data_IF_897353793309
#
_entry.id   IF_897353793309
#
_cell.length_a   1.000
_cell.length_b   1.000
_cell.length_c   1.000
_cell.angle_alpha   90.00
_cell.angle_beta   90.00
_cell.angle_gamma   90.00
#
_symmetry.space_group_name_H-M   'P 1'
#
loop_
_entity.id
_entity.type
_entity.pdbx_description
1 polymer ?
#
# COMPACT_ATOMS: atom_id res chain seq x y z
N UNK A 1 4.98 -7.62 25.04
CA UNK A 1 4.78 -5.79 25.94
C UNK A 1 4.80 -5.18 24.55
N UNK A 2 5.75 -4.77 23.77
CA UNK A 2 4.90 -3.89 22.64
C UNK A 2 2.82 -4.05 22.35
N UNK A 3 2.82 -5.14 22.15
CA UNK A 3 1.59 -5.05 21.59
C UNK A 3 0.57 -4.58 22.79
N UNK A 4 0.76 -5.27 24.05
CA UNK A 4 -0.04 -4.61 25.34
C UNK A 4 0.30 -3.58 25.51
N UNK A 5 1.21 -2.59 25.51
CA UNK A 5 1.14 -1.23 25.57
C UNK A 5 0.91 -0.53 24.57
N UNK A 6 0.74 -1.00 23.43
CA UNK A 6 -0.21 -0.29 22.13
C UNK A 6 -1.35 -0.50 22.59
N UNK A 7 -1.73 -1.63 22.59
CA UNK A 7 -3.21 -2.05 23.27
C UNK A 7 -3.78 -0.85 24.35
N UNK A 8 -2.89 -0.95 25.36
CA UNK A 8 -3.45 -0.15 26.46
C UNK A 8 -3.53 1.68 26.15
N UNK A 9 -2.61 1.71 25.14
CA UNK A 9 -2.32 3.26 25.45
C UNK A 9 -3.61 3.66 23.86
N UNK A 10 -4.00 2.62 23.31
CA UNK A 10 -5.22 2.66 22.20
C UNK A 10 -6.56 2.83 23.00
N UNK A 11 -6.60 2.16 24.04
CA UNK A 11 -7.93 1.34 24.98
C UNK A 11 -7.77 2.87 26.12
N UNK A 12 -7.18 3.59 26.46
CA UNK A 12 -7.41 4.64 27.10
C UNK A 12 -7.44 5.96 26.34
N UNK A 13 -7.09 6.07 25.43
CA UNK A 13 -6.75 7.20 24.31
C UNK A 13 -7.69 7.19 23.86
N UNK A 14 -8.58 6.40 23.03
CA UNK A 14 -9.49 6.15 22.49
C UNK A 14 -10.66 7.49 22.40
N UNK A 15 -11.01 7.81 23.31
CA UNK A 15 -12.19 9.30 23.54
C UNK A 15 -10.91 10.14 23.32
N UNK A 16 -9.82 10.45 23.13
CA UNK A 16 -8.92 11.84 23.19
C UNK A 16 -9.03 11.62 21.69
N UNK A 17 -8.37 10.42 20.78
CA UNK A 17 -8.01 10.00 19.28
C UNK A 17 -9.54 10.36 18.62
N UNK A 18 -10.66 9.94 18.95
CA UNK A 18 -12.05 10.06 18.13
C UNK A 18 -12.52 11.01 18.06
N UNK A 19 -12.76 11.72 20.07
CA UNK A 19 -13.26 13.18 19.75
C UNK A 19 -12.65 14.21 20.17
N UNK A 20 -11.20 14.19 20.07
CA UNK A 20 -10.99 15.91 20.10
C UNK A 20 -9.41 15.77 18.35
N UNK A 21 -9.05 14.52 18.07
CA UNK A 21 -7.99 14.42 17.22
C UNK A 21 -8.71 14.56 15.95
N UNK A 22 -9.92 13.52 15.45
CA UNK A 22 -10.34 12.82 14.64
C UNK A 22 -11.73 13.59 14.49
N UNK A 23 -12.08 14.35 15.74
CA UNK A 23 -13.85 14.85 15.65
C UNK A 23 -14.61 13.80 14.80
N UNK A 24 -14.95 12.24 15.54
CA UNK A 24 -16.03 11.37 15.21
C UNK A 24 -15.89 10.45 16.27
N UNK A 25 -16.46 11.12 17.25
CA UNK A 25 -16.61 10.20 18.73
C UNK A 25 -17.22 9.28 18.10
N UNK A 26 -18.50 8.63 17.35
CA UNK A 26 -19.02 7.30 16.98
C UNK A 26 -17.84 6.26 16.62
N UNK A 27 -16.85 6.69 15.93
CA UNK A 27 -15.41 6.08 15.53
C UNK A 27 -14.77 4.48 16.70
N UNK A 28 -15.31 5.45 18.08
CA UNK A 28 -14.81 4.55 19.76
C UNK A 28 -15.44 3.39 19.04
N UNK A 29 -16.35 2.92 18.67
CA UNK A 29 -16.63 1.22 18.79
C UNK A 29 -16.10 0.71 17.91
N UNK A 30 -15.40 0.85 16.66
CA UNK A 30 -14.90 0.89 15.94
C UNK A 30 -13.34 0.37 15.97
N UNK A 31 -12.49 1.37 16.94
CA UNK A 31 -11.66 1.17 17.60
C UNK A 31 -11.24 0.55 18.88
N UNK A 32 -12.18 0.32 19.87
CA UNK A 32 -12.82 -0.39 21.00
C UNK A 32 -12.13 -2.14 20.06
N UNK A 33 -12.51 -2.11 19.31
CA UNK A 33 -12.82 -3.49 18.97
C UNK A 33 -11.61 -3.64 17.74
N UNK A 34 -10.67 -3.03 17.94
CA UNK A 34 -8.60 -2.99 17.43
C UNK A 34 -8.04 -3.22 18.30
N UNK A 35 -8.15 -3.04 19.67
CA UNK A 35 -7.50 -2.95 21.44
C UNK A 35 -6.93 -4.99 20.95
N UNK A 36 -7.93 -5.47 21.26
CA UNK A 36 -7.61 -6.77 21.27
C UNK A 36 -6.20 -7.47 20.31
N UNK A 37 -6.82 -7.27 19.27
CA UNK A 37 -6.33 -7.27 17.75
C UNK A 37 -4.50 -6.89 17.73
N UNK A 38 -4.33 -5.62 18.31
CA UNK A 38 -3.01 -5.70 18.24
C UNK A 38 -2.10 -6.70 19.39
N UNK A 39 -3.03 -6.99 20.69
CA UNK A 39 -2.20 -8.31 20.99
C UNK A 39 -2.05 -9.77 19.63
N UNK A 40 -3.37 -9.63 19.52
CA UNK A 40 -3.14 -11.08 18.30
C UNK A 40 -1.90 -10.99 17.37
N UNK A 41 -2.05 -9.34 16.42
CA UNK A 41 -1.17 -9.49 16.03
C UNK A 41 0.77 -9.87 15.84
N UNK A 42 0.69 -8.76 17.46
CA UNK A 42 1.84 -8.67 18.17
C UNK A 42 2.31 -10.05 17.78
N UNK A 43 1.87 -11.32 18.89
CA UNK A 43 2.13 -12.64 18.54
C UNK A 43 1.99 -13.53 17.43
N UNK A 44 1.33 -12.92 16.25
CA UNK A 44 1.43 -13.75 15.40
C UNK A 44 2.71 -12.62 14.46
N UNK A 45 2.97 -12.08 14.70
CA UNK A 45 3.77 -11.27 14.49
C UNK A 45 5.97 -11.79 14.61
N UNK A 46 5.55 -12.29 15.84
CA UNK A 46 6.94 -13.14 16.30
C UNK A 46 6.93 -14.44 15.95
N UNK A 47 5.64 -15.21 15.48
CA UNK A 47 5.50 -16.57 15.31
C UNK A 47 6.29 -16.28 13.65
N UNK A 48 5.47 -15.09 12.77
CA UNK A 48 5.88 -14.84 11.57
C UNK A 48 7.33 -15.02 10.93
N UNK A 49 8.06 -14.35 12.21
CA UNK A 49 9.17 -13.36 12.34
C UNK A 49 10.16 -14.61 11.82
N UNK A 50 9.96 -16.23 12.99
CA UNK A 50 10.55 -16.83 13.33
C UNK A 50 10.51 -17.91 12.30
N UNK A 51 9.62 -18.27 11.45
CA UNK A 51 9.58 -19.17 9.99
C UNK A 51 10.80 -18.46 9.32
N UNK A 52 10.59 -16.84 9.40
CA UNK A 52 10.98 -16.08 8.23
C UNK A 52 12.71 -16.27 8.75
N UNK A 53 12.58 -16.06 10.01
CA UNK A 53 14.18 -16.18 10.21
C UNK A 53 14.88 -17.56 10.01
N UNK A 54 14.03 -18.71 10.23
CA UNK A 54 14.30 -19.97 9.32
C UNK A 54 14.58 -20.26 8.06
N UNK A 55 14.82 -19.08 7.22
CA UNK A 55 14.46 -19.16 5.94
C UNK A 55 13.26 -19.67 4.63
N UNK A 56 12.23 -19.68 5.88
CA UNK A 56 11.39 -20.63 5.04
C UNK A 56 9.48 -19.64 5.74
N UNK A 57 9.08 -18.88 4.29
CA UNK A 57 8.14 -18.66 3.90
C UNK A 57 6.80 -18.25 3.60
N UNK A 58 6.86 -20.14 3.55
CA UNK A 58 5.79 -21.13 3.35
C UNK A 58 4.66 -20.48 4.68
N UNK A 59 4.94 -20.44 6.10
CA UNK A 59 3.88 -20.61 6.95
C UNK A 59 3.07 -19.65 7.02
N UNK A 60 4.32 -18.39 6.51
CA UNK A 60 3.90 -16.92 6.77
C UNK A 60 2.65 -16.33 5.59
N UNK A 61 3.31 -17.06 4.06
CA UNK A 61 2.23 -16.85 3.52
C UNK A 61 0.85 -17.52 3.83
N UNK A 62 0.91 -18.56 4.05
CA UNK A 62 -0.65 -19.26 3.97
C UNK A 62 -1.12 -18.67 4.91
N UNK A 63 -1.06 -18.38 6.30
CA UNK A 63 -1.57 -17.56 7.24
C UNK A 63 -1.88 -16.04 7.01
N UNK A 64 -1.55 -15.25 6.13
CA UNK A 64 -1.43 -14.46 5.25
C UNK A 64 -2.85 -14.21 4.50
N UNK A 65 -2.88 -15.43 3.46
CA UNK A 65 -4.13 -15.98 2.73
C UNK A 65 -5.45 -16.00 3.51
N UNK A 66 -4.98 -17.27 4.96
CA UNK A 66 -6.05 -17.27 5.38
C UNK A 66 -6.67 -16.15 6.19
N UNK A 67 -5.78 -15.13 6.88
CA UNK A 67 -6.23 -14.20 7.43
C UNK A 67 -6.61 -13.09 6.50
N UNK A 68 -6.63 -13.09 5.22
CA UNK A 68 -7.50 -12.05 4.50
C UNK A 68 -8.92 -12.75 3.73
N UNK A 69 -8.62 -14.11 3.75
CA UNK A 69 -10.24 -14.56 3.48
C UNK A 69 -11.24 -14.60 4.28
N UNK A 70 -10.82 -14.96 5.33
CA UNK A 70 -11.43 -14.84 7.28
C UNK A 70 -11.67 -13.27 7.25
N UNK A 71 -11.13 -12.72 7.06
CA UNK A 71 -11.49 -11.06 7.43
C UNK A 71 -12.56 -10.59 6.24
N UNK A 72 -12.69 -10.96 4.74
CA UNK A 72 -13.12 -10.55 3.81
C UNK A 72 -14.50 -10.90 4.36
N UNK A 73 -15.15 -12.37 4.86
CA UNK A 73 -15.98 -13.15 4.94
C UNK A 73 -16.79 -13.04 6.27
N UNK A 74 -16.01 -12.73 7.28
CA UNK A 74 -16.81 -12.21 8.25
C UNK A 74 -16.89 -10.81 8.23
N UNK A 75 -16.04 -9.56 7.96
CA UNK A 75 -16.09 -8.16 7.79
C UNK A 75 -17.57 -8.01 7.06
N UNK A 76 -17.86 -8.36 6.04
CA UNK A 76 -18.99 -8.19 5.60
C UNK A 76 -20.03 -8.71 5.99
N UNK A 77 -20.03 -10.01 6.15
CA UNK A 77 -20.98 -10.77 7.79
C UNK A 77 -21.53 -9.66 8.67
N UNK A 78 -20.34 -9.31 9.29
CA UNK A 78 -20.37 -8.51 10.74
C UNK A 78 -20.97 -7.29 10.52
N UNK A 79 -20.39 -6.80 9.52
CA UNK A 79 -20.66 -4.75 9.48
C UNK A 79 -21.97 -4.99 8.67
N UNK A 80 -23.04 -6.46 8.19
CA UNK A 80 -24.08 -5.82 7.49
C UNK A 80 -25.03 -6.29 8.99
N UNK A 81 -25.01 -7.45 10.10
CA UNK A 81 -25.41 -7.96 11.03
C UNK A 81 -25.46 -6.28 11.89
N UNK A 82 -24.11 -5.86 12.31
CA UNK A 82 -23.97 -4.50 13.34
C UNK A 82 -24.81 -3.16 12.87
N UNK A 83 -24.58 -3.34 10.97
CA UNK A 83 -24.94 -1.87 10.67
C UNK A 83 -27.05 -2.14 11.26
N UNK A 84 -27.85 -3.49 10.94
CA UNK A 84 -28.98 -3.20 10.97
C UNK A 84 -29.23 -2.90 12.61
N UNK A 85 -28.21 -3.54 13.34
CA UNK A 85 -28.52 -3.56 15.15
C UNK A 85 -28.09 -2.05 15.21
N UNK A 86 -27.45 -1.37 14.75
CA UNK A 86 -26.90 -0.06 15.45
C UNK A 86 -28.27 0.99 14.76
N UNK A 87 -28.64 0.93 13.28
CA UNK A 87 -29.77 1.63 12.98
C UNK A 87 -30.88 1.52 13.79
N UNK A 88 -31.25 0.08 14.18
CA UNK A 88 -32.28 0.24 15.27
C UNK A 88 -31.89 0.74 16.26
N UNK A 89 -30.88 0.73 16.86
CA UNK A 89 -30.74 1.40 18.04
C UNK A 89 -30.13 2.83 18.14
N UNK A 90 -30.10 3.38 17.20
CA UNK A 90 -30.49 4.56 16.97
C UNK A 90 -30.98 5.42 16.43
N UNK A 91 -31.90 4.88 15.82
CA UNK A 91 -33.37 5.33 15.50
C UNK A 91 -34.27 5.56 17.11
N UNK A 92 -33.76 4.60 18.30
CA UNK A 92 -34.84 5.03 19.26
C UNK A 92 -33.16 6.45 19.84
N UNK A 93 -32.49 6.70 19.55
CA UNK A 93 -31.82 7.80 20.07
C UNK A 93 -31.79 9.46 18.84
N UNK A 94 -32.88 9.10 17.50
CA UNK A 94 -33.25 10.29 16.84
C UNK A 94 -31.68 10.28 15.49
N UNK A 95 -31.02 9.52 15.56
CA UNK A 95 -29.99 9.47 14.76
C UNK A 95 -29.54 7.80 14.28
N UNK A 96 -30.38 7.00 13.27
CA UNK A 96 -30.32 6.20 12.53
C UNK A 96 -29.26 5.89 11.78
N UNK A 97 -29.02 6.69 11.32
CA UNK A 97 -27.80 6.43 10.17
C UNK A 97 -27.10 6.95 10.44
N UNK A 98 -26.38 7.53 11.48
CA UNK A 98 -24.75 7.45 11.92
C UNK A 98 -24.25 6.57 13.04
N UNK A 99 -25.25 5.84 13.72
CA UNK A 99 -24.90 4.84 14.74
C UNK A 99 -25.06 3.56 13.79
N UNK A 100 -25.95 3.24 13.02
CA UNK A 100 -25.82 2.11 11.94
C UNK A 100 -24.62 2.36 10.96
N UNK A 101 -24.05 3.29 10.69
CA UNK A 101 -22.81 3.49 10.29
C UNK A 101 -21.80 2.95 11.09
N UNK A 102 -21.50 3.53 12.29
CA UNK A 102 -20.81 3.09 13.33
C UNK A 102 -20.60 1.72 13.73
N UNK A 103 -21.66 1.08 13.68
CA UNK A 103 -21.58 -0.10 14.14
C UNK A 103 -21.48 -1.07 12.94
N UNK A 104 -21.92 -0.60 12.01
CA UNK A 104 -21.17 -1.31 10.71
C UNK A 104 -19.97 -1.34 10.42
N UNK A 105 -19.18 -0.44 11.26
CA UNK A 105 -17.36 0.15 10.67
C UNK A 105 -16.69 -1.23 11.91
N UNK A 106 -17.74 -0.87 13.16
CA UNK A 106 -16.94 -1.70 14.13
C UNK A 106 -17.74 -3.68 13.81
N UNK A 107 -18.76 -3.81 13.06
CA UNK A 107 -18.86 -5.06 12.01
C UNK A 107 -17.50 -5.75 11.58
N UNK A 108 -17.21 -4.18 10.44
CA UNK A 108 -15.72 -4.74 9.74
C UNK A 108 -14.79 -4.74 10.43
N UNK A 109 -13.90 -4.09 11.44
CA UNK A 109 -12.80 -4.34 12.25
C UNK A 109 -13.27 -5.66 13.34
N UNK A 110 -14.27 -6.18 13.51
CA UNK A 110 -14.27 -7.64 13.57
C UNK A 110 -13.79 -8.70 12.86
N UNK A 111 -14.05 -8.51 11.87
CA UNK A 111 -13.48 -9.56 10.59
C UNK A 111 -11.83 -9.35 10.98
N UNK A 112 -11.53 -7.92 10.37
CA UNK A 112 -10.04 -7.71 10.63
C UNK A 112 -9.64 -8.49 12.40
N UNK A 113 -10.35 -8.57 13.57
CA UNK A 113 -9.78 -9.32 14.05
C UNK A 113 -9.91 -10.94 14.15
N UNK A 114 -11.04 -11.55 13.92
CA UNK A 114 -11.42 -13.09 13.36
C UNK A 114 -10.20 -13.24 12.37
N UNK A 115 -9.90 -12.39 11.49
CA UNK A 115 -8.51 -12.62 10.31
C UNK A 115 -7.36 -12.86 11.00
N UNK A 116 -6.95 -11.80 12.02
CA UNK A 116 -5.94 -11.97 13.15
C UNK A 116 -5.64 -13.30 14.01
N UNK A 117 -6.80 -13.40 14.44
CA UNK A 117 -7.36 -14.71 15.36
C UNK A 117 -6.87 -16.29 14.47
N UNK A 118 -7.47 -16.10 13.51
CA UNK A 118 -7.36 -17.52 12.29
C UNK A 118 -5.73 -17.66 12.03
N UNK A 119 -4.84 -16.73 11.35
CA UNK A 119 -4.01 -16.56 11.06
C UNK A 119 -2.94 -17.23 12.56
N UNK A 120 -3.53 -16.59 13.34
CA UNK A 120 -2.97 -17.08 14.75
C UNK A 120 -2.53 -18.45 15.15
N UNK A 121 -4.11 -18.52 15.30
CA UNK A 121 -4.14 -20.32 15.28
C UNK A 121 -3.17 -21.27 14.59
N UNK A 122 -3.53 -20.87 12.74
CA UNK A 122 -2.96 -21.71 11.91
C UNK A 122 -1.34 -21.75 12.42
N UNK A 123 -0.90 -20.28 12.76
CA UNK A 123 0.22 -19.96 12.96
C UNK A 123 0.94 -20.90 13.79
N UNK A 124 0.27 -20.86 14.92
CA UNK A 124 0.67 -21.82 16.36
C UNK A 124 0.50 -23.04 15.90
N UNK A 125 -0.58 -23.81 15.20
CA UNK A 125 -0.81 -25.20 15.14
C UNK A 125 0.59 -25.95 14.50
N UNK A 126 0.84 -24.94 13.51
CA UNK A 126 2.17 -25.23 12.48
C UNK A 126 3.58 -24.85 13.23
N UNK A 127 3.97 -23.80 14.53
CA UNK A 127 4.99 -23.82 15.57
C UNK A 127 4.75 -25.13 16.11
N UNK A 128 3.77 -25.73 16.81
CA UNK A 128 3.52 -26.74 17.53
C UNK A 128 3.85 -28.17 17.24
N UNK A 129 3.75 -28.45 15.93
CA UNK A 129 4.26 -29.57 14.75
C UNK A 129 5.88 -29.45 14.79
N UNK A 130 6.14 -28.35 13.96
CA UNK A 130 7.79 -27.49 14.11
C UNK A 130 8.33 -27.54 15.57
N UNK A 131 8.05 -28.18 16.10
CA UNK A 131 8.66 -27.59 17.54
C UNK A 131 9.08 -29.20 18.15
N UNK A 132 8.34 -30.11 17.32
CA UNK A 132 9.00 -31.36 17.71
C UNK A 132 10.21 -32.01 16.54
N UNK A 133 10.04 -31.25 15.74
CA UNK A 133 11.13 -32.01 14.83
C UNK A 133 12.69 -30.83 15.45
N UNK A 134 11.89 -29.68 15.91
CA UNK A 134 12.82 -28.71 16.07
C UNK A 134 14.00 -29.54 17.84
N UNK A 135 12.94 -29.95 18.48
CA UNK A 135 13.61 -30.31 19.45
C UNK A 135 14.87 -31.38 19.22
N UNK A 136 14.22 -32.76 18.23
CA UNK A 136 15.28 -33.27 17.87
C UNK A 136 16.42 -32.76 17.01
N UNK A 137 16.36 -31.54 16.56
CA UNK A 137 17.81 -31.08 15.89
C UNK A 137 18.54 -30.27 17.02
N UNK A 138 18.13 -30.06 17.91
CA UNK A 138 18.77 -28.57 19.12
C UNK A 138 19.43 -30.10 19.90
N UNK A 139 18.54 -31.37 20.24
CA UNK A 139 19.60 -32.52 20.73
C UNK A 139 20.97 -33.14 20.36
N UNK A 140 20.68 -32.56 18.83
CA UNK A 140 22.08 -32.90 18.00
C UNK A 140 23.17 -32.16 17.83
N UNK A 141 22.57 -30.65 18.41
CA UNK A 141 23.62 -29.50 18.26
C UNK A 141 24.47 -30.13 19.42
N UNK A 142 26.33 -30.07 18.95
CA UNK A 142 27.38 -30.08 19.73
C UNK A 142 27.22 -28.52 20.53
N UNK A 143 27.23 -28.21 21.88
CA UNK A 143 27.57 -26.98 22.56
C UNK A 143 28.50 -25.79 22.21
N UNK A 144 27.80 -25.11 21.13
CA UNK A 144 28.41 -23.85 20.64
C UNK A 144 27.75 -22.99 21.80
N UNK A 145 29.41 -22.10 22.35
CA UNK A 145 28.70 -21.08 23.01
C UNK A 145 27.23 -20.30 22.46
N UNK A 146 26.20 -20.44 23.62
CA UNK A 146 25.22 -20.03 23.42
C UNK A 146 25.61 -18.07 24.00
N UNK A 147 25.16 -17.29 22.79
CA UNK A 147 24.69 -15.97 23.02
C UNK A 147 24.03 -15.67 24.08
N UNK A 148 24.92 -14.48 24.84
CA UNK A 148 24.09 -14.02 25.95
C UNK A 148 22.70 -13.41 25.67
N UNK A 149 21.70 -13.64 26.77
CA UNK A 149 20.55 -13.00 26.72
C UNK A 149 20.19 -11.32 26.19
N UNK A 150 21.40 -11.35 27.01
CA UNK A 150 21.44 -9.15 27.30
C UNK A 150 22.50 -8.49 25.33
N UNK A 151 23.20 -10.10 24.82
CA UNK A 151 23.51 -9.58 23.80
C UNK A 151 22.25 -9.58 22.39
N UNK A 152 21.97 -11.14 22.69
CA UNK A 152 20.49 -10.84 21.89
C UNK A 152 19.62 -9.95 22.07
N UNK A 153 19.17 -9.71 23.11
CA UNK A 153 18.64 -8.40 23.69
C UNK A 153 18.72 -7.41 22.60
N UNK A 154 19.87 -6.56 22.90
CA UNK A 154 20.73 -5.28 22.68
C UNK A 154 20.69 -5.45 21.24
N UNK A 155 20.92 -6.68 20.31
CA UNK A 155 21.16 -7.21 18.79
C UNK A 155 19.46 -6.70 18.55
N UNK A 156 18.39 -7.12 18.82
CA UNK A 156 16.71 -6.87 18.78
C UNK A 156 16.89 -5.27 18.47
N UNK A 157 16.82 -4.56 19.81
CA UNK A 157 16.20 -3.43 19.96
C UNK A 157 17.41 -2.63 18.94
N UNK A 158 18.88 -2.60 18.43
CA UNK A 158 19.41 -1.66 17.58
C UNK A 158 18.78 -2.12 16.38
N UNK A 159 18.15 -3.77 16.01
CA UNK A 159 17.20 -3.50 14.70
C UNK A 159 15.51 -3.38 14.90
N UNK A 160 15.19 -3.58 15.66
CA UNK A 160 13.81 -3.05 15.44
C UNK A 160 13.48 -1.53 16.08
N UNK A 161 14.53 -0.76 16.36
CA UNK A 161 13.58 0.46 16.92
C UNK A 161 13.80 1.40 15.66
N UNK A 162 15.04 1.27 14.72
CA UNK A 162 15.26 1.54 13.22
C UNK A 162 13.60 1.32 12.19
N UNK A 163 13.15 0.34 12.26
CA UNK A 163 12.09 -0.30 11.52
C UNK A 163 10.96 0.35 12.23
N UNK A 164 10.96 0.41 13.61
CA UNK A 164 9.68 1.13 14.08
C UNK A 164 9.47 2.50 13.83
N UNK A 165 10.54 3.27 13.86
CA UNK A 165 10.70 4.87 13.63
C UNK A 165 10.41 4.94 12.29
N UNK A 166 10.38 4.45 11.81
CA UNK A 166 10.22 4.35 9.72
C UNK A 166 8.94 3.94 9.29
N UNK A 167 8.33 2.74 10.09
CA UNK A 167 7.54 2.85 9.65
C UNK A 167 5.81 3.41 10.32
N UNK A 168 6.36 4.02 11.72
CA UNK A 168 5.97 5.09 12.47
C UNK A 168 5.60 6.29 11.75
N UNK A 169 6.41 6.88 11.04
CA UNK A 169 6.46 7.70 10.81
C UNK A 169 5.57 7.77 9.13
N UNK A 170 5.77 6.76 8.47
CA UNK A 170 4.73 6.52 7.22
C UNK A 170 3.25 6.08 7.66
N UNK A 171 3.22 5.79 8.66
CA UNK A 171 1.57 5.51 9.36
C UNK A 171 0.90 6.67 10.08
N UNK A 172 2.10 7.41 10.59
CA UNK A 172 1.30 8.63 10.90
C UNK A 172 1.04 9.41 10.37
N UNK A 173 1.91 9.69 8.78
CA UNK A 173 1.22 10.32 8.04
C UNK A 173 -0.21 10.56 7.41
N UNK A 174 -0.59 9.57 7.21
CA UNK A 174 -2.20 9.38 7.04
C UNK A 174 -3.20 9.83 7.98
N UNK A 175 -2.94 9.45 9.58
CA UNK A 175 -3.17 9.83 10.51
C UNK A 175 -3.23 11.37 11.25
N UNK A 176 -2.48 12.06 10.76
CA UNK A 176 -2.00 13.52 10.80
C UNK A 176 -2.68 14.39 10.09
N UNK A 177 -2.76 13.73 8.30
CA UNK A 177 -3.77 14.24 7.20
C UNK A 177 -5.08 14.32 7.59
N UNK A 178 -5.67 13.31 8.22
CA UNK A 178 -6.99 12.97 8.66
C UNK A 178 -7.22 14.60 10.12
N UNK A 179 -6.53 13.92 10.58
CA UNK A 179 -6.79 14.96 11.83
C UNK A 179 -6.39 16.99 11.24
N UNK A 180 -5.38 17.14 10.34
CA UNK A 180 -5.22 18.49 10.11
C UNK A 180 -6.66 18.71 8.59
N UNK A 181 -6.82 17.39 8.07
CA UNK A 181 -8.22 18.18 6.73
C UNK A 181 -9.11 18.78 7.78
N UNK A 182 -9.27 17.39 8.76
CA UNK A 182 -10.98 17.69 9.49
C UNK A 182 -10.86 18.96 10.24
N UNK A 183 -9.83 19.17 11.47
CA UNK A 183 -10.09 20.47 11.85
C UNK A 183 -9.72 21.61 10.95
N UNK A 184 -9.16 21.61 9.77
CA UNK A 184 -9.40 22.67 9.05
C UNK A 184 -10.72 22.67 8.10
N UNK A 185 -10.76 22.18 8.07
CA UNK A 185 -12.65 22.00 6.94
C UNK A 185 -13.77 21.98 8.41
N UNK A 186 -13.51 22.11 9.52
CA UNK A 186 -14.59 22.56 10.55
C UNK A 186 -14.36 23.94 10.98
N UNK A 187 -12.82 24.50 10.67
CA UNK A 187 -12.64 25.96 10.64
C UNK A 187 -13.02 26.79 10.36
N UNK A 188 -13.02 26.02 8.81
CA UNK A 188 -13.63 26.74 7.34
C UNK A 188 -15.02 27.49 7.39
N UNK A 189 -16.00 26.63 8.23
CA UNK A 189 -16.96 26.53 8.22
C UNK A 189 -17.86 25.21 7.61
N UNK A 190 -17.30 24.00 7.59
CA UNK A 190 -17.67 23.08 6.49
C UNK A 190 -18.90 22.26 7.56
N UNK A 191 -19.95 21.78 7.16
CA UNK A 191 -20.39 20.72 7.85
C UNK A 191 -19.74 19.55 8.04
N UNK A 192 -19.96 19.20 9.26
CA UNK A 192 -19.52 17.88 9.90
C UNK A 192 -20.25 16.21 8.88
N UNK A 193 -21.04 16.86 8.23
CA UNK A 193 -21.66 15.58 7.37
C UNK A 193 -20.60 15.52 5.97
N UNK A 194 -20.75 17.23 5.13
CA UNK A 194 -19.72 17.21 4.12
C UNK A 194 -18.45 17.19 4.52
N UNK A 195 -17.55 17.10 4.90
CA UNK A 195 -16.44 16.31 4.93
C UNK A 195 -15.97 14.97 6.14
N UNK A 196 -16.90 14.90 6.32
CA UNK A 196 -17.26 13.16 6.77
C UNK A 196 -17.15 12.56 5.54
N UNK A 197 -18.23 12.87 4.68
CA UNK A 197 -18.60 12.48 3.45
C UNK A 197 -17.51 12.31 2.07
N UNK A 198 -16.65 13.54 2.25
CA UNK A 198 -15.88 13.43 1.55
C UNK A 198 -14.07 12.44 1.76
N UNK A 199 -14.12 12.65 2.89
CA UNK A 199 -13.08 11.63 3.70
C UNK A 199 -13.62 10.36 3.48
N UNK A 200 -15.12 9.69 3.77
CA UNK A 200 -15.37 8.41 3.95
C UNK A 200 -15.06 8.03 1.89
N UNK A 201 -15.16 9.12 0.78
CA UNK A 201 -15.08 8.97 -0.04
C UNK A 201 -13.43 8.59 -0.53
N UNK A 202 -12.56 9.14 -0.12
CA UNK A 202 -11.14 9.26 -0.19
C UNK A 202 -10.46 7.98 0.58
N UNK A 203 -11.52 7.75 1.75
CA UNK A 203 -10.35 6.76 2.36
C UNK A 203 -11.03 5.18 1.63
N UNK A 204 -12.51 5.48 1.52
CA UNK A 204 -13.73 3.56 1.27
C UNK A 204 -13.15 3.66 -0.21
N UNK A 205 -12.30 4.53 -1.06
CA UNK A 205 -12.67 4.62 -2.39
C UNK A 205 -11.59 4.62 -3.00
N UNK A 206 -10.83 5.81 -2.84
CA UNK A 206 -10.11 6.33 -3.90
C UNK A 206 -8.70 5.71 -3.37
N UNK A 207 -7.88 5.54 -1.55
CA UNK A 207 -7.62 5.15 -1.17
C UNK A 207 -7.01 3.28 -1.76
N UNK A 208 -8.30 2.62 -1.49
CA UNK A 208 -8.59 1.18 -1.69
C UNK A 208 -7.85 1.17 -3.34
N UNK A 209 -8.15 1.56 -4.32
CA UNK A 209 -8.05 1.80 -5.69
C UNK A 209 -6.62 1.99 -5.81
N UNK A 210 -5.93 2.92 -5.07
CA UNK A 210 -4.62 3.31 -5.36
C UNK A 210 -3.81 2.25 -5.03
N UNK A 211 -4.08 1.64 -3.29
CA UNK A 211 -3.34 0.64 -3.07
C UNK A 211 -3.22 -0.58 -3.51
N UNK A 212 -3.89 -0.90 -4.71
CA UNK A 212 -3.98 -2.23 -5.34
C UNK A 212 -2.20 -2.11 -6.52
N UNK A 213 -1.68 -1.15 -7.01
CA UNK A 213 -1.04 -0.81 -7.32
C UNK A 213 0.47 -0.86 -6.61
N UNK A 214 0.20 -0.28 -5.80
CA UNK A 214 1.45 -0.23 -4.70
C UNK A 214 1.41 -1.80 -4.14
N UNK A 215 0.72 -1.69 -3.90
CA UNK A 215 0.70 -3.27 -3.69
C UNK A 215 1.93 -4.47 -4.15
N UNK A 216 1.42 -4.23 -5.84
CA UNK A 216 2.27 -4.64 -7.01
C UNK A 216 3.77 -4.07 -6.41
N UNK A 217 3.83 -2.99 -6.18
CA UNK A 217 5.40 -2.20 -6.38
C UNK A 217 5.96 -2.19 -5.07
N UNK A 218 5.32 -2.62 -3.92
CA UNK A 218 6.32 -3.55 -2.68
C UNK A 218 6.20 -4.86 -3.00
N UNK A 219 5.65 -5.91 -3.35
CA UNK A 219 6.40 -6.53 -3.73
C UNK A 219 7.47 -7.00 -4.55
N UNK A 220 7.58 -6.06 -5.64
CA UNK A 220 8.45 -5.97 -6.67
C UNK A 220 9.74 -5.48 -5.78
N UNK A 221 9.58 -4.40 -4.50
CA UNK A 221 10.26 -4.06 -4.44
C UNK A 221 11.51 -4.89 -2.78
N UNK A 222 10.19 -5.95 -2.74
CA UNK A 222 10.94 -6.75 -1.77
C UNK A 222 11.43 -7.96 -2.67
N UNK A 223 11.30 -8.35 -3.44
CA UNK A 223 12.03 -9.42 -4.50
C UNK A 223 12.88 -8.86 -4.51
N UNK A 224 13.55 -7.69 -5.24
CA UNK A 224 14.73 -6.48 -5.96
C UNK A 224 15.84 -7.05 -4.10
N UNK A 225 15.21 -6.43 -3.37
CA UNK A 225 16.71 -6.30 -1.96
C UNK A 225 17.38 -7.08 -1.58
N UNK A 226 17.04 -8.88 -1.89
CA UNK A 226 18.33 -9.86 -1.72
C UNK A 226 18.95 -10.17 -2.53
N UNK A 227 18.71 -9.60 -3.57
CA UNK A 227 19.92 -9.49 -4.89
C UNK A 227 20.53 -8.38 -5.11
N UNK A 228 20.15 -7.44 -4.57
CA UNK A 228 20.94 -5.95 -4.43
C UNK A 228 21.51 -6.15 -3.27
N UNK A 229 21.00 -6.58 -2.09
CA UNK A 229 22.14 -6.35 -0.77
C UNK A 229 22.91 -7.25 -1.15
N UNK A 230 22.87 -8.66 -1.62
CA UNK A 230 24.06 -9.52 -1.94
C UNK A 230 25.36 -9.03 -2.82
N UNK A 231 24.79 -8.49 -3.70
CA UNK A 231 25.93 -7.36 -4.66
C UNK A 231 26.30 -6.38 -4.29
N UNK A 232 25.76 -5.83 -3.24
CA UNK A 232 26.26 -4.72 -2.47
C UNK A 232 27.55 -4.86 -1.74
N UNK A 233 27.21 -6.22 -0.78
CA UNK A 233 27.49 -6.54 0.19
C UNK A 233 29.52 -7.12 -0.05
N UNK A 234 29.07 -7.90 -1.47
CA UNK A 234 30.10 -8.29 -2.51
C UNK A 234 30.95 -7.49 -3.05
N UNK A 235 31.16 -6.03 -2.59
CA UNK A 235 31.34 -4.91 -3.60
C UNK A 235 31.18 -5.00 -5.03
N UNK A 236 30.89 -5.48 -5.58
CA UNK A 236 30.06 -5.82 -6.97
C UNK A 236 29.32 -4.49 -7.16
N UNK A 237 29.65 -3.40 -7.46
CA UNK A 237 28.94 -1.90 -7.53
C UNK A 237 28.46 -1.81 -8.85
N UNK A 238 29.19 -2.92 -10.16
CA UNK A 238 28.86 -2.63 -11.22
C UNK A 238 27.45 -3.39 -11.41
N UNK A 239 27.64 -4.49 -10.68
CA UNK A 239 26.24 -5.14 -10.22
C UNK A 239 24.77 -5.00 -9.79
N UNK A 240 25.37 -4.00 -8.52
CA UNK A 240 24.04 -3.15 -7.59
C UNK A 240 23.85 -1.84 -8.41
N UNK A 241 24.90 -0.94 -9.89
CA UNK A 241 24.14 -0.84 -10.31
C UNK A 241 22.68 -0.93 -11.36
N UNK A 242 23.08 -2.06 -11.97
CA UNK A 242 22.01 -2.82 -12.41
C UNK A 242 20.77 -3.56 -11.94
N UNK A 243 21.00 -3.82 -10.91
CA UNK A 243 19.59 -4.49 -10.01
C UNK A 243 19.17 -3.39 -9.75
N UNK A 244 19.39 -2.14 -9.34
CA UNK A 244 18.65 -0.53 -8.95
C UNK A 244 17.96 -0.55 -10.22
N UNK A 245 18.87 -0.27 -11.30
CA UNK A 245 18.17 0.24 -12.67
C UNK A 245 17.32 -0.81 -13.05
N UNK A 246 17.12 -1.89 -13.30
CA UNK A 246 15.80 -3.26 -13.73
C UNK A 246 15.25 -3.08 -12.71
N UNK A 247 15.24 -3.04 -11.36
CA UNK A 247 14.01 -2.83 -9.91
C UNK A 247 13.04 -1.46 -10.11
N UNK A 248 14.44 -0.39 -10.66
CA UNK A 248 13.41 1.01 -10.58
C UNK A 248 12.65 1.11 -12.80
N UNK A 249 13.30 0.28 -13.16
CA UNK A 249 11.92 0.04 -14.51
C UNK A 249 11.27 -0.66 -14.75
N UNK A 250 11.10 -1.93 -13.87
CA UNK A 250 10.24 -2.45 -13.50
C UNK A 250 9.08 -2.36 -12.81
N UNK A 251 9.55 -1.46 -12.13
CA UNK A 251 8.16 -0.64 -10.86
C UNK A 251 7.94 0.58 -12.16
N UNK A 252 8.34 0.89 -13.04
CA UNK A 252 8.16 2.23 -13.73
C UNK A 252 7.00 2.12 -14.94
N UNK A 253 7.58 0.71 -15.42
CA UNK A 253 6.70 0.01 -16.44
C UNK A 253 5.52 -0.68 -16.12
N UNK A 254 5.33 -0.79 -14.88
CA UNK A 254 3.80 -1.30 -13.73
C UNK A 254 3.37 0.28 -13.67
N UNK A 255 3.03 1.32 -13.00
CA UNK A 255 3.33 2.37 -12.43
C UNK A 255 2.20 3.46 -13.52
N UNK A 256 2.84 3.66 -14.57
CA UNK A 256 2.52 4.19 -15.56
C UNK A 256 1.37 3.79 -15.82
N UNK A 257 0.89 2.35 -16.57
CA UNK A 257 0.04 2.25 -17.22
C UNK A 257 -1.41 1.94 -16.20
N UNK A 258 -1.14 1.51 -14.81
CA UNK A 258 -2.22 1.66 -13.48
C UNK A 258 -2.41 3.48 -13.14
N UNK A 259 -1.33 4.20 -13.26
CA UNK A 259 -1.79 5.89 -13.42
C UNK A 259 -2.42 6.26 -13.79
N UNK A 260 -2.65 6.17 -15.48
CA UNK A 260 -3.40 6.58 -16.62
C UNK A 260 -4.64 5.94 -16.86
N UNK A 261 -4.12 4.65 -16.91
CA UNK A 261 -5.59 4.25 -16.81
C UNK A 261 -6.32 4.14 -15.34
N UNK A 262 -6.24 4.06 -14.41
CA UNK A 262 -7.34 4.56 -13.07
C UNK A 262 -7.78 6.28 -13.23
N UNK A 263 -6.69 7.05 -14.28
CA UNK A 263 -7.30 8.19 -14.38
C UNK A 263 -8.29 8.32 -15.40
N UNK A 264 -7.96 7.44 -16.49
CA UNK A 264 -8.44 7.52 -17.46
C UNK A 264 -10.13 6.99 -17.42
N UNK A 265 -10.29 5.62 -16.62
CA UNK A 265 -11.55 4.79 -16.51
C UNK A 265 -11.40 5.50 -15.11
N UNK A 266 -11.52 6.51 -14.73
CA UNK A 266 -12.02 6.94 -12.55
C UNK A 266 -13.51 6.49 -12.50
N UNK A 267 -14.43 7.15 -13.13
CA UNK A 267 -15.76 7.18 -13.19
C UNK A 267 -16.22 5.36 -13.31
N UNK A 268 -15.83 5.01 -14.89
CA UNK A 268 -16.36 3.42 -15.03
C UNK A 268 -16.04 2.62 -14.16
N UNK A 269 -14.56 2.66 -13.41
CA UNK A 269 -13.82 1.56 -12.63
C UNK A 269 -15.19 2.12 -11.12
N UNK A 270 -15.19 3.57 -10.99
CA UNK A 270 -15.76 3.64 -9.27
C UNK A 270 -17.40 2.79 -9.56
N UNK A 271 -17.76 3.24 -10.92
CA UNK A 271 -19.26 2.68 -10.86
C UNK A 271 -19.25 1.08 -10.61
N UNK A 272 -18.52 0.57 -11.37
CA UNK A 272 -18.14 -0.83 -12.21
C UNK A 272 -18.25 -1.66 -10.78
N UNK A 273 -17.36 -0.91 -9.54
CA UNK A 273 -16.43 -1.56 -8.44
C UNK A 273 -17.51 -1.34 -7.16
N UNK A 274 -18.22 -0.06 -7.21
CA UNK A 274 -18.69 0.62 -5.85
C UNK A 274 -19.95 1.23 -6.22
N UNK A 275 -20.47 0.74 -7.21
CA UNK A 275 -21.67 1.09 -7.71
C UNK A 275 -21.98 3.09 -7.81
N UNK A 276 -21.01 3.64 -7.49
CA UNK A 276 -20.68 5.21 -7.30
C UNK A 276 -20.57 6.03 -8.89
N UNK A 277 -21.73 6.53 -9.03
CA UNK A 277 -21.40 7.54 -10.41
C UNK A 277 -21.17 8.95 -9.83
N UNK A 278 -20.76 9.67 -8.82
CA UNK A 278 -20.54 11.14 -8.32
C UNK A 278 -19.03 11.26 -9.10
N UNK A 279 -19.78 11.97 -9.40
CA UNK A 279 -18.31 13.25 -10.47
C UNK A 279 -17.35 13.18 -9.76
N UNK A 280 -17.65 13.66 -8.16
CA UNK A 280 -16.65 13.82 -6.65
C UNK A 280 -15.64 12.98 -6.62
N UNK A 281 -15.76 11.39 -6.75
CA UNK A 281 -15.31 10.47 -6.46
C UNK A 281 -14.45 10.24 -8.07
N UNK A 282 -14.59 10.51 -8.77
CA UNK A 282 -13.99 10.25 -10.37
C UNK A 282 -12.74 11.58 -10.22
N UNK A 283 -13.37 12.42 -9.64
CA UNK A 283 -12.20 13.99 -9.95
C UNK A 283 -11.14 13.61 -8.73
N UNK A 284 -11.40 12.59 -8.00
CA UNK A 284 -10.67 12.46 -6.68
C UNK A 284 -9.45 11.48 -7.34
N UNK A 285 -10.00 10.32 -7.97
CA UNK A 285 -9.19 8.85 -8.34
C UNK A 285 -8.66 10.04 -9.70
N UNK A 286 -9.07 10.83 -10.50
CA UNK A 286 -8.65 10.93 -11.50
C UNK A 286 -7.18 12.35 -11.22
N UNK A 287 -7.30 12.89 -10.27
CA UNK A 287 -6.27 13.99 -9.19
C UNK A 287 -5.34 13.39 -8.58
N UNK A 288 -5.59 12.31 -8.31
CA UNK A 288 -4.36 11.77 -7.53
C UNK A 288 -4.06 9.88 -7.83
N UNK A 289 -4.78 9.68 -9.04
CA UNK A 289 -3.99 8.49 -9.91
C UNK A 289 -2.37 8.98 -10.16
N UNK A 290 -2.08 9.87 -10.73
CA UNK A 290 -0.09 10.17 -10.45
C UNK A 290 0.47 9.40 -9.48
N UNK A 291 -0.21 9.98 -8.20
CA UNK A 291 0.48 9.66 -6.94
C UNK A 291 0.71 8.25 -7.33
N UNK A 292 0.35 7.38 -7.99
CA UNK A 292 0.88 6.02 -7.89
C UNK A 292 2.40 5.76 -8.40
N UNK A 293 2.58 6.64 -9.52
CA UNK A 293 3.94 6.64 -10.38
C UNK A 293 4.83 7.06 -8.43
N UNK A 294 4.41 7.84 -7.80
CA UNK A 294 5.78 9.03 -7.05
C UNK A 294 5.69 7.64 -5.77
N UNK A 295 4.46 6.83 -5.29
CA UNK A 295 4.01 6.10 -4.22
C UNK A 295 5.03 4.69 -4.91
N UNK A 296 4.77 4.46 -5.84
CA UNK A 296 5.75 3.01 -6.33
C UNK A 296 7.16 3.11 -6.10
N UNK A 297 7.46 4.13 -6.95
CA UNK A 297 9.12 4.62 -7.02
C UNK A 297 9.30 5.20 -5.41
N UNK A 298 9.09 5.82 -4.53
CA UNK A 298 9.21 5.76 -3.08
C UNK A 298 9.47 4.72 -2.38
N UNK A 299 8.31 3.66 -2.61
CA UNK A 299 8.50 2.40 -2.18
C UNK A 299 9.43 1.57 -2.24
N UNK A 300 9.95 1.42 -3.57
CA UNK A 300 10.99 0.74 -3.92
C UNK A 300 12.12 1.53 -3.64
N UNK A 301 12.92 2.96 -3.81
CA UNK A 301 13.96 3.11 -3.31
C UNK A 301 13.90 3.41 -1.74
N UNK A 302 13.01 3.11 -0.88
CA UNK A 302 12.77 3.06 0.85
C UNK A 302 13.58 1.24 0.64
N UNK A 303 13.04 0.73 -0.60
CA UNK A 303 13.70 -0.67 -0.28
C UNK A 303 14.77 -1.13 -0.33
N UNK A 304 15.34 -0.28 -1.15
CA UNK A 304 16.90 -0.29 -1.89
C UNK A 304 17.97 0.03 -1.29
N UNK A 305 17.77 1.10 -0.58
CA UNK A 305 18.56 2.02 0.74
C UNK A 305 18.73 0.77 1.68
N UNK A 306 17.35 0.42 2.13
CA UNK A 306 17.66 -0.61 3.27
C UNK A 306 18.25 -1.93 2.77
N UNK A 307 18.18 -2.07 1.15
CA UNK A 307 19.18 -3.49 0.79
C UNK A 307 20.68 -2.92 0.50
N UNK A 308 20.89 -1.33 1.26
CA UNK A 308 22.02 -1.18 0.57
C UNK A 308 22.87 -1.14 2.65
N UNK A 309 22.07 -1.41 3.36
CA UNK A 309 22.41 -0.90 4.97
C UNK A 309 22.00 0.41 5.07
N UNK A 310 21.67 0.87 4.00
CA UNK A 310 21.38 2.61 4.60
C UNK A 310 20.08 2.80 5.21
N UNK A 311 19.56 2.24 6.21
CA UNK A 311 18.40 2.42 6.74
C UNK A 311 17.96 3.65 7.27
N UNK A 312 18.70 4.40 7.79
CA UNK A 312 18.63 5.51 8.45
C UNK A 312 18.37 6.70 6.98
N UNK A 313 18.97 6.47 5.72
CA UNK A 313 18.49 7.25 4.63
C UNK A 313 16.62 7.85 4.40
N UNK A 314 15.98 6.57 3.85
CA UNK A 314 14.31 6.64 4.16
C UNK A 314 13.42 7.24 5.17
N UNK A 315 14.35 7.39 6.38
CA UNK A 315 14.03 7.91 7.84
C UNK A 315 14.04 9.38 7.69
N UNK A 316 15.11 9.92 7.59
CA UNK A 316 15.71 11.06 7.64
C UNK A 316 14.94 12.00 6.16
N UNK A 317 14.37 11.27 4.85
CA UNK A 317 13.96 11.54 4.01
C UNK A 317 12.38 11.87 3.91
N UNK A 318 11.84 10.80 4.82
CA UNK A 318 10.77 10.68 5.24
C UNK A 318 10.30 11.99 6.28
N UNK A 319 11.12 12.12 7.19
CA UNK A 319 10.66 13.46 7.84
C UNK A 319 10.79 14.91 7.52
N UNK A 320 11.59 14.56 6.38
CA UNK A 320 11.71 15.87 5.02
C UNK A 320 10.28 16.36 4.32
N UNK A 321 10.47 15.27 3.79
CA UNK A 321 9.33 14.84 3.11
C UNK A 321 7.59 15.35 3.73
N UNK A 322 7.64 14.83 5.17
CA UNK A 322 6.44 15.26 5.93
C UNK A 322 6.72 16.21 6.12
N UNK A 323 7.35 16.66 6.54
CA UNK A 323 7.51 18.47 7.21
C UNK A 323 6.60 19.47 5.89
N UNK A 324 7.34 19.31 4.75
CA UNK A 324 7.42 19.86 3.79
C UNK A 324 5.74 19.37 3.13
N UNK A 325 5.28 18.35 2.97
CA UNK A 325 3.63 18.14 3.04
C UNK A 325 2.96 18.80 3.93
N UNK A 326 3.01 18.61 4.53
CA UNK A 326 2.36 19.54 6.07
C UNK A 326 2.30 21.27 5.47
N UNK A 327 3.40 21.72 5.37
CA UNK A 327 3.11 23.21 5.04
C UNK A 327 2.27 23.06 3.56
N UNK A 328 2.78 22.17 3.07
CA UNK A 328 1.71 22.17 1.12
C UNK A 328 0.32 22.14 1.56
N UNK A 329 -0.08 20.91 2.35
CA UNK A 329 -1.34 20.56 2.90
C UNK A 329 -2.23 22.03 3.37
N UNK A 330 -1.58 22.66 4.49
CA UNK A 330 -2.44 23.99 5.51
C UNK A 330 -2.15 24.71 4.13
N UNK A 331 -0.99 25.52 3.32
CA UNK A 331 -1.42 26.21 2.27
C UNK A 331 -2.35 25.95 0.90
N UNK A 332 -2.67 24.32 0.48
CA UNK A 332 -3.49 24.05 -0.24
C UNK A 332 -5.00 24.24 0.50
N UNK A 333 -5.09 23.98 1.78
CA UNK A 333 -6.76 24.27 2.31
C UNK A 333 -6.66 25.85 1.85
N UNK A 334 -5.63 26.33 3.40
CA UNK A 334 -6.41 27.70 3.60
C UNK A 334 -6.22 28.96 2.28
N UNK A 335 -5.26 28.48 1.26
CA UNK A 335 -4.83 29.69 0.64
C UNK A 335 -5.42 29.31 -0.76
N UNK A 336 -6.16 28.04 -1.42
CA UNK A 336 -6.23 27.87 -2.41
C UNK A 336 -8.28 27.24 -1.81
N UNK A 337 -8.33 26.62 -0.98
CA UNK A 337 -9.66 26.15 -0.43
C UNK A 337 -10.40 24.90 -1.36
N UNK A 338 -8.80 24.21 -1.50
CA UNK A 338 -9.40 22.71 -2.49
C UNK A 338 -9.73 21.87 -1.62
N UNK A 339 -10.41 22.23 -0.59
CA UNK A 339 -10.69 21.05 0.35
C UNK A 339 -10.45 19.62 0.56
N UNK A 340 -10.77 18.53 -0.01
CA UNK A 340 -10.15 17.40 0.53
C UNK A 340 -9.47 16.97 -1.11
N UNK A 341 -9.05 17.44 -1.65
CA UNK A 341 -8.12 17.62 -3.10
C UNK A 341 -7.02 18.18 -2.60
N UNK A 342 -6.71 19.06 -1.53
CA UNK A 342 -5.67 19.40 -0.99
C UNK A 342 -4.69 18.49 -0.09
N UNK A 343 -5.81 17.68 0.65
CA UNK A 343 -4.79 15.94 1.03
C UNK A 343 -4.03 15.41 -0.53
N UNK A 344 -5.22 14.90 -1.63
CA UNK A 344 -4.66 14.02 -2.75
C UNK A 344 -3.41 15.12 -3.15
N UNK A 345 -3.61 16.50 -3.01
CA UNK A 345 -2.14 16.77 -3.74
C UNK A 345 -1.19 16.66 -3.19
N UNK A 346 -1.36 16.91 -2.00
CA UNK A 346 -0.41 16.90 -1.09
C UNK A 346 0.31 15.86 -0.59
N UNK A 347 -0.37 14.83 -0.77
CA UNK A 347 0.07 12.95 -0.70
C UNK A 347 0.77 12.73 -2.20
N UNK A 348 0.59 13.21 -3.18
CA UNK A 348 1.32 13.30 -4.01
C UNK A 348 2.49 13.99 -4.45
N UNK A 349 2.38 15.20 -3.57
CA UNK A 349 4.12 16.01 -3.83
C UNK A 349 4.93 14.98 -2.50
N UNK A 350 4.53 14.76 -1.41
CA UNK A 350 4.98 14.38 -0.74
C UNK A 350 5.62 12.86 -1.18
N UNK A 351 5.21 11.64 -2.42
CA UNK A 351 5.62 11.06 -2.93
C UNK A 351 6.84 11.47 -3.95
N UNK A 352 6.67 12.54 -4.04
CA UNK A 352 7.13 12.97 -5.28
C UNK A 352 8.67 13.78 -4.37
N UNK A 353 8.80 14.37 -3.33
CA UNK A 353 9.23 14.44 -2.20
C UNK A 353 10.52 13.52 -2.15
N UNK A 354 10.11 12.69 -1.51
CA UNK A 354 10.41 11.09 -1.34
C UNK A 354 11.03 10.38 -2.42
N UNK A 355 10.71 10.62 -3.75
CA UNK A 355 11.25 9.88 -4.77
C UNK A 355 12.47 10.72 -4.82
N UNK A 356 12.62 12.67 -4.92
CA UNK A 356 13.71 12.85 -5.18
C UNK A 356 14.93 13.18 -4.20
N UNK A 357 14.76 12.59 -2.67
CA UNK A 357 15.76 13.13 -1.58
C UNK A 357 16.09 11.40 -1.76
N UNK A 358 15.07 10.01 -2.12
CA UNK A 358 15.82 9.05 -1.90
C UNK A 358 16.64 8.85 -3.08
N UNK A 359 16.59 9.43 -4.25
CA UNK A 359 17.01 8.80 -5.55
C UNK A 359 18.73 9.93 -5.76
N UNK A 360 18.77 11.55 -4.59
CA UNK A 360 20.12 11.32 -4.44
C UNK A 360 20.33 10.98 -3.37
N UNK A 361 20.00 10.45 -2.43
CA UNK A 361 20.76 9.26 -1.10
C UNK A 361 21.54 8.03 -2.07
N UNK A 362 19.92 7.19 -2.76
CA UNK A 362 20.70 6.53 -3.81
C UNK A 362 21.91 6.65 -4.83
N UNK A 363 22.04 7.96 -5.37
CA UNK A 363 23.07 7.81 -6.52
C UNK A 363 24.46 8.52 -5.47
N UNK A 364 24.30 9.04 -4.46
CA UNK A 364 25.26 9.29 -3.34
C UNK A 364 26.03 7.79 -2.65
N UNK A 365 25.23 6.84 -2.15
CA UNK A 365 26.00 5.25 -2.36
C UNK A 365 26.17 4.28 -2.92
N UNK A 366 25.23 4.62 -3.93
CA UNK A 366 25.89 3.60 -5.02
C UNK A 366 26.28 4.09 -6.31
N UNK A 367 26.51 5.51 -6.12
CA UNK A 367 26.86 5.98 -7.79
C UNK A 367 25.78 5.70 -9.04
N UNK A 368 24.36 5.26 -8.42
CA UNK A 368 23.50 5.14 -9.87
C UNK A 368 23.42 6.60 -9.93
N UNK A 369 23.03 6.57 -11.63
CA UNK A 369 22.25 7.24 -12.11
C UNK A 369 20.65 6.77 -12.85
N UNK A 370 19.95 7.63 -12.31
CA UNK A 370 18.37 7.59 -13.43
C UNK A 370 18.71 7.45 -14.67
N UNK A 371 18.54 6.42 -15.27
CA UNK A 371 17.54 6.33 -16.73
C UNK A 371 16.70 6.88 -17.37
N UNK A 372 16.42 8.30 -17.31
CA UNK A 372 15.44 8.73 -17.47
C UNK A 372 14.26 8.59 -18.68
N UNK A 373 15.16 8.42 -19.85
CA UNK A 373 14.55 8.14 -20.86
C UNK A 373 14.14 6.74 -21.31
N UNK A 374 14.39 5.46 -21.26
CA UNK A 374 13.96 4.28 -21.07
C UNK A 374 13.14 3.69 -19.28
N UNK A 375 13.21 4.59 -18.51
CA UNK A 375 12.62 4.44 -17.44
C UNK A 375 11.54 5.38 -17.16
N UNK A 376 11.53 6.66 -17.92
CA UNK A 376 10.18 7.48 -17.22
C UNK A 376 9.75 7.70 -18.62
N UNK A 377 10.89 7.95 -19.52
CA UNK A 377 9.67 8.53 -21.23
C UNK A 377 9.18 7.60 -21.72
N UNK A 378 10.04 6.64 -21.92
CA UNK A 378 9.04 5.72 -22.60
C UNK A 378 7.69 4.71 -22.18
N UNK A 379 7.72 4.80 -20.76
CA UNK A 379 6.50 4.21 -19.85
C UNK A 379 5.45 4.93 -20.20
N UNK A 380 5.83 6.56 -20.07
CA UNK A 380 5.21 7.62 -20.08
C UNK A 380 4.39 7.57 -21.48
N UNK A 381 5.24 7.82 -22.12
CA UNK A 381 4.39 7.59 -23.41
C UNK A 381 3.36 6.74 -24.39
N UNK A 382 4.05 5.65 -23.87
CA UNK A 382 3.59 4.10 -23.97
C UNK A 382 2.02 4.46 -23.21
N UNK A 383 2.12 4.65 -22.10
CA UNK A 383 1.26 4.98 -21.11
C UNK A 383 0.13 6.11 -21.63
N UNK A 384 0.42 7.03 -22.03
CA UNK A 384 -0.58 8.26 -23.06
C UNK A 384 -1.09 7.63 -23.77
N UNK A 385 -0.56 6.58 -24.92
CA UNK A 385 -0.99 6.14 -26.18
C UNK A 385 -1.60 5.04 -25.51
N UNK A 386 -2.26 4.27 -24.55
CA UNK A 386 -2.66 3.56 -24.07
C UNK A 386 -4.02 4.34 -23.63
N UNK A 387 -3.81 5.30 -22.74
CA UNK A 387 -4.91 5.80 -22.08
C UNK A 387 -6.14 6.91 -23.46
N UNK A 388 -5.50 7.31 -24.36
CA UNK A 388 -6.17 7.39 -25.31
C UNK A 388 -6.98 6.32 -26.04
N UNK A 389 -6.27 5.33 -26.57
CA UNK A 389 -7.15 3.64 -26.63
C UNK A 389 -7.80 2.96 -25.65
N UNK A 390 -7.73 3.29 -24.49
CA UNK A 390 -8.79 2.98 -23.51
C UNK A 390 -9.74 3.96 -23.34
N UNK A 391 -9.78 5.24 -23.58
CA UNK A 391 -10.97 6.45 -23.51
C UNK A 391 -11.68 5.76 -24.91
N UNK A 392 -11.24 5.78 -26.08
CA UNK A 392 -11.99 5.80 -27.54
C UNK A 392 -12.69 3.93 -27.27
N UNK A 393 -11.83 3.15 -26.70
CA UNK A 393 -12.58 1.60 -26.90
C UNK A 393 -13.95 2.19 -25.95
N UNK A 394 -13.54 2.45 -24.88
CA UNK A 394 -14.62 2.50 -23.94
C UNK A 394 -16.06 3.12 -23.86
N UNK A 395 -15.83 4.53 -24.43
CA UNK A 395 -16.69 5.11 -25.53
C UNK A 395 -17.74 4.50 -26.14
N UNK A 396 -16.53 3.46 -27.35
CA UNK A 396 -17.67 3.00 -28.12
C UNK A 396 -17.98 1.59 -28.03
N UNK A 397 -17.82 1.29 -26.97
CA UNK A 397 -18.49 -0.79 -26.24
C UNK A 397 -19.44 -0.15 -25.35
N UNK A 398 -19.22 1.47 -24.63
CA UNK A 398 -20.54 1.59 -23.89
C UNK A 398 -21.63 1.90 -24.63
N UNK A 399 -21.54 2.88 -25.84
CA UNK A 399 -22.45 3.13 -26.88
C UNK A 399 -22.96 1.92 -27.51
N UNK A 400 -22.04 1.15 -27.82
CA UNK A 400 -22.89 -0.15 -28.71
C UNK A 400 -23.34 -1.49 -27.59
N UNK A 401 -23.18 -1.56 -26.38
CA UNK A 401 -23.61 -2.33 -26.00
C UNK A 401 -24.70 -1.80 -24.28
N UNK A 402 -24.31 -0.74 -24.58
CA UNK A 402 -24.80 0.13 -23.33
C UNK A 402 -24.90 -0.23 -21.35
N UNK A 403 -23.48 -0.88 -21.59
CA UNK A 403 -23.49 -1.91 -20.45
C UNK A 403 -21.74 -1.31 -19.89
N UNK A 404 -21.85 -0.23 -18.72
CA UNK A 404 -20.37 -0.06 -18.54
C UNK A 404 -19.43 -1.00 -17.62
N UNK A 405 -20.32 -2.14 -17.16
CA UNK A 405 -19.02 -3.45 -17.01
C UNK A 405 -18.54 -3.69 -18.22
N UNK A 406 -19.22 -4.28 -18.81
CA UNK A 406 -18.39 -5.01 -20.74
C UNK A 406 -17.35 -3.96 -21.00
N UNK A 407 -17.91 -2.46 -21.37
CA UNK A 407 -16.78 -1.78 -21.60
C UNK A 407 -16.13 -1.15 -21.25
N UNK A 408 -15.74 -1.50 -19.63
CA UNK A 408 -14.85 -1.21 -18.77
C UNK A 408 -13.80 -2.08 -18.73
N UNK A 409 -14.15 -3.18 -19.15
CA UNK A 409 -13.31 -4.85 -18.71
C UNK A 409 -12.60 -4.96 -20.19
N UNK A 410 -13.33 -4.48 -21.34
CA UNK A 410 -13.22 -4.44 -22.91
C UNK A 410 -12.08 -3.78 -22.91
N UNK A 411 -12.07 -1.78 -22.42
CA UNK A 411 -11.41 -1.45 -22.54
C UNK A 411 -9.51 -1.58 -21.42
N UNK A 412 -10.29 -2.30 -20.39
CA UNK A 412 -8.78 -2.75 -19.83
C UNK A 412 -8.06 -3.84 -20.30
N UNK A 413 -8.53 -4.68 -21.06
CA UNK A 413 -7.76 -5.46 -21.96
C UNK A 413 -7.18 -4.92 -23.55
N UNK A 414 -8.00 -3.95 -24.02
CA UNK A 414 -7.14 -3.49 -25.05
C UNK A 414 -6.11 -2.41 -24.09
N UNK A 415 -6.32 -1.38 -23.31
CA UNK A 415 -5.11 -1.27 -22.55
C UNK A 415 -3.60 -1.94 -22.41
N UNK A 416 -4.01 -3.16 -21.83
CA UNK A 416 -3.12 -4.04 -21.85
C UNK A 416 -2.26 -4.29 -22.89
N UNK A 417 -2.92 -4.11 -23.90
CA UNK A 417 -2.08 -5.07 -24.93
C UNK A 417 -1.58 -3.68 -26.06
N UNK A 418 -2.39 -2.80 -25.76
CA UNK A 418 -2.12 -1.44 -26.36
C UNK A 418 -0.51 -0.94 -25.80
N UNK A 419 -0.45 -0.92 -24.66
CA UNK A 419 0.17 -0.73 -23.74
C UNK A 419 1.76 -1.26 -24.32
N UNK A 420 1.56 -2.90 -24.22
CA UNK A 420 2.41 -3.85 -23.81
C UNK A 420 3.42 -3.51 -25.45
N UNK A 421 2.14 -3.79 -26.64
CA UNK A 421 2.47 -3.08 -28.00
C UNK A 421 3.83 -2.11 -28.05
N UNK A 422 3.17 -0.75 -27.66
CA UNK A 422 3.84 0.71 -27.89
C UNK A 422 5.12 0.33 -26.84
N UNK A 423 4.95 -0.05 -25.29
CA UNK A 423 6.22 -0.16 -25.19
C UNK A 423 7.42 -1.23 -25.90
N UNK A 424 7.18 -2.10 -26.36
CA UNK A 424 8.14 -2.82 -27.28
C UNK A 424 8.63 -2.08 -28.51
N UNK A 425 7.43 -1.38 -29.17
CA UNK A 425 8.09 -0.83 -30.10
C UNK A 425 8.93 0.30 -30.13
N UNK A 426 8.39 1.24 -28.83
CA UNK A 426 9.41 2.20 -28.30
C UNK A 426 10.59 1.52 -27.66
N UNK A 427 10.87 0.32 -27.47
CA UNK A 427 12.20 -0.27 -27.18
C UNK A 427 12.71 0.02 -25.67
N UNK A 428 11.44 0.06 -24.44
CA UNK A 428 11.22 0.91 -23.58
C UNK A 428 11.69 -0.73 -22.79
N UNK A 429 11.80 -1.79 -23.19
CA UNK A 429 11.88 -3.10 -22.96
C UNK A 429 13.03 -4.23 -23.63
N UNK A 430 14.11 -4.80 -22.98
CA UNK A 430 15.19 -5.57 -23.45
C UNK A 430 14.63 -7.37 -23.58
N UNK A 431 15.12 -8.02 -24.59
CA UNK A 431 14.44 -9.42 -24.89
C UNK A 431 14.55 -9.86 -23.53
N UNK A 432 16.29 -9.69 -22.70
CA UNK A 432 16.31 -10.29 -21.24
C UNK A 432 16.01 -9.71 -20.69
N UNK A 433 15.02 -8.83 -20.45
CA UNK A 433 14.11 -8.06 -19.73
C UNK A 433 12.80 -8.93 -19.77
N UNK A 434 12.53 -8.58 -20.61
CA UNK A 434 11.16 -9.76 -20.66
C UNK A 434 11.14 -10.99 -20.09
N UNK A 435 12.27 -11.63 -20.43
CA UNK A 435 12.84 -13.12 -19.81
C UNK A 435 11.97 -13.21 -18.66
N UNK A 436 12.39 -12.24 -17.81
CA UNK A 436 12.44 -12.25 -16.22
C UNK A 436 11.43 -12.02 -15.66
N UNK A 437 10.33 -11.82 -16.35
CA UNK A 437 8.73 -11.82 -16.28
C UNK A 437 8.26 -13.16 -16.11
N UNK A 438 7.27 -13.39 -15.13
CA UNK A 438 6.50 -14.83 -15.07
C UNK A 438 6.30 -14.97 -16.56
N UNK A 439 5.83 -16.09 -17.29
CA UNK A 439 6.08 -16.31 -18.49
C UNK A 439 6.72 -15.97 -20.07
N UNK A 440 7.99 -15.16 -19.45
CA UNK A 440 8.58 -14.58 -20.30
C UNK A 440 9.08 -15.09 -22.13
N UNK A 441 9.30 -16.53 -21.66
CA UNK A 441 9.58 -17.04 -22.76
C UNK A 441 8.44 -17.29 -23.93
N UNK A 442 7.42 -17.37 -23.24
CA UNK A 442 5.72 -17.22 -23.94
C UNK A 442 5.71 -15.73 -24.60
N UNK A 443 6.33 -14.58 -23.48
CA UNK A 443 5.68 -13.55 -24.18
C UNK A 443 7.16 -12.67 -24.95
N UNK A 444 7.97 -13.54 -25.14
CA UNK A 444 9.09 -13.07 -26.11
C UNK A 444 8.68 -14.23 -27.40
N UNK A 445 8.28 -15.05 -27.33
CA UNK A 445 7.67 -15.66 -28.84
C UNK A 445 6.54 -15.29 -29.32
N UNK A 446 6.20 -14.75 -28.79
CA UNK A 446 4.88 -13.48 -28.78
C UNK A 446 5.59 -12.40 -29.46
N UNK A 447 6.11 -11.46 -28.65
CA UNK A 447 6.82 -10.42 -29.60
C UNK A 447 7.64 -10.81 -30.64
N UNK A 448 8.44 -11.83 -31.35
CA UNK A 448 8.83 -12.09 -32.06
C UNK A 448 8.02 -12.19 -33.36
N UNK A 449 7.03 -12.72 -32.84
CA UNK A 449 5.89 -13.23 -33.94
C UNK A 449 4.77 -12.12 -34.20
N UNK A 450 5.14 -10.74 -33.68
CA UNK A 450 4.40 -9.76 -33.92
C UNK A 450 5.80 -8.76 -34.62
N UNK A 451 6.84 -9.28 -35.18
CA UNK A 451 7.78 -8.34 -35.56
C UNK A 451 8.00 -6.79 -34.95
N UNK A 452 7.74 -7.39 -32.95
CA UNK A 452 8.13 -5.89 -31.63
C UNK A 452 9.16 -6.50 -31.53
N UNK A 453 9.91 -7.67 -31.77
CA UNK A 453 11.63 -7.96 -31.41
C UNK A 453 12.24 -8.53 -32.34
N UNK A 454 13.29 -7.91 -32.88
CA UNK A 454 14.24 -8.71 -33.82
C UNK A 454 15.09 -9.25 -33.11
#
# INVERSE_FOLDING_TARGET
VSGTAAAAILYFGADFITGTLLRTPLCIFALKVLVPVLVIVAVLGVMRGFFQGLGTMMPSAVSQILEQIVNAIVSVWAAYVLFSYGSKAGALLGNAEDYGAAYGAAGGTIGTAAGALSALLFAGFVLVVYLRVFKKTLRKERKTSADSYGEIFKLLIITIIPVLVSSTIYNCNATIDQAVYKNIAAWQGYSKTDYGTWNGIYTGKYQVLINVPLAIASSLAASSVPALSAAYASGKRGEAKRQIGLATRFIMVVAFPCAVGMGVLASPILQMLFGDSSELAARMLQTGSVAIIFFSLSTLSNGLLQGMNRMKEPIKNAVIALALHLIILVALMLGLDLNIFAVIIANACFGLIMCILNARSIRRYSGYRQEVRRTFFVPAVSAAGMGVVVWLVYRLFLYLLRSNLIATLVSIVAGVFTYATLLLMLKGLTEQEILRFPKGRTLVKLARKMHLLR
#
